data_IF_255504231969
#
_entry.id   IF_255504231969
#
_cell.length_a   1.000
_cell.length_b   1.000
_cell.length_c   1.000
_cell.angle_alpha   90.00
_cell.angle_beta   90.00
_cell.angle_gamma   90.00
#
_symmetry.space_group_name_H-M   'P 1'
#
loop_
_entity.id
_entity.type
_entity.pdbx_description
1 polymer ?
#
# COMPACT_ATOMS: atom_id res chain seq x y z
N UNK A 1 -13.84 -23.91 -9.38
CA UNK A 1 -15.17 -24.29 -9.76
C UNK A 1 -15.09 -24.63 -11.33
N UNK A 2 -15.00 -26.18 -11.44
CA UNK A 2 -14.71 -26.88 -12.61
C UNK A 2 -15.90 -26.37 -13.69
N UNK A 3 -15.72 -25.40 -14.38
CA UNK A 3 -16.47 -25.51 -16.05
C UNK A 3 -16.86 -26.41 -16.33
N UNK A 4 -17.43 -27.27 -16.96
CA UNK A 4 -17.38 -27.96 -17.91
C UNK A 4 -17.94 -27.20 -18.98
N UNK A 5 -17.90 -27.21 -20.35
CA UNK A 5 -18.40 -27.14 -21.58
C UNK A 5 -19.39 -28.09 -22.59
N UNK A 6 -20.45 -28.26 -22.41
CA UNK A 6 -20.79 -29.55 -23.00
C UNK A 6 -21.14 -28.53 -24.68
N UNK A 7 -20.68 -29.45 -25.87
CA UNK A 7 -20.89 -29.29 -27.11
C UNK A 7 -22.06 -29.36 -27.99
N UNK A 8 -22.19 -27.95 -28.73
CA UNK A 8 -23.13 -28.54 -29.78
C UNK A 8 -22.73 -27.90 -31.37
N UNK A 9 -22.09 -28.76 -31.99
CA UNK A 9 -21.83 -28.72 -33.88
C UNK A 9 -20.43 -29.61 -34.30
N UNK A 10 -21.13 -30.56 -34.91
CA UNK A 10 -20.46 -31.30 -35.83
C UNK A 10 -18.83 -31.93 -35.65
N UNK A 11 -19.06 -33.24 -36.01
CA UNK A 11 -17.61 -34.11 -35.83
C UNK A 11 -16.64 -34.21 -36.60
N UNK A 12 -15.37 -33.98 -36.75
CA UNK A 12 -14.22 -34.25 -37.43
C UNK A 12 -13.79 -35.48 -37.13
N UNK A 13 -13.91 -36.49 -37.82
CA UNK A 13 -13.51 -38.10 -36.88
C UNK A 13 -12.44 -38.35 -37.51
N UNK A 14 -11.20 -38.63 -36.84
CA UNK A 14 -9.55 -38.85 -36.83
C UNK A 14 -9.38 -39.87 -36.06
N UNK A 15 -9.11 -41.05 -37.08
CA UNK A 15 -8.64 -42.56 -36.19
C UNK A 15 -6.97 -41.81 -36.35
N UNK A 16 -6.02 -41.91 -35.02
CA UNK A 16 -4.98 -42.90 -35.04
C UNK A 16 -4.41 -42.37 -33.84
N UNK A 17 -4.11 -43.39 -32.64
CA UNK A 17 -3.24 -42.79 -31.56
C UNK A 17 -2.12 -42.62 -31.90
N UNK A 18 -1.36 -42.52 -33.16
CA UNK A 18 -0.24 -41.20 -33.46
C UNK A 18 -0.17 -39.86 -33.17
N UNK A 19 -1.42 -39.35 -33.27
CA UNK A 19 -2.15 -38.01 -32.93
C UNK A 19 -1.54 -37.33 -32.06
N UNK A 20 -1.13 -38.03 -31.08
CA UNK A 20 -0.36 -36.66 -30.29
C UNK A 20 0.46 -35.85 -29.92
N UNK A 21 1.80 -36.66 -30.79
CA UNK A 21 3.09 -35.72 -31.27
C UNK A 21 2.14 -35.06 -32.25
N UNK A 22 1.58 -34.41 -32.69
CA UNK A 22 0.97 -33.89 -34.27
C UNK A 22 0.70 -32.49 -33.77
N UNK A 23 -0.14 -32.70 -32.72
CA UNK A 23 -1.21 -31.50 -31.59
C UNK A 23 -0.20 -30.48 -30.49
N UNK A 24 0.28 -29.56 -31.18
CA UNK A 24 0.75 -28.59 -30.37
C UNK A 24 -0.06 -27.58 -29.47
N UNK A 25 -0.34 -27.42 -28.26
CA UNK A 25 -1.00 -26.13 -27.80
C UNK A 25 -0.38 -25.62 -26.68
N UNK A 26 -0.06 -23.90 -26.87
CA UNK A 26 0.80 -23.33 -26.38
C UNK A 26 -0.48 -21.95 -25.76
N UNK A 27 -0.36 -22.00 -24.57
CA UNK A 27 -1.66 -20.86 -23.71
C UNK A 27 -0.32 -19.82 -23.17
N UNK A 28 -0.57 -18.86 -23.45
CA UNK A 28 0.01 -17.27 -23.11
C UNK A 28 -1.11 -16.51 -22.41
N UNK A 29 -0.62 -15.91 -21.32
CA UNK A 29 -1.55 -15.00 -20.96
C UNK A 29 -1.04 -12.95 -21.58
N UNK A 30 -2.21 -12.53 -22.01
CA UNK A 30 -2.01 -11.30 -22.55
C UNK A 30 -1.29 -10.29 -22.05
N UNK A 31 -0.16 -9.92 -22.78
CA UNK A 31 0.74 -8.86 -22.20
C UNK A 31 1.83 -9.48 -21.54
N UNK A 32 1.73 -11.49 -21.18
CA UNK A 32 3.78 -11.72 -20.69
C UNK A 32 4.05 -12.74 -21.87
N UNK A 33 5.02 -13.09 -21.65
CA UNK A 33 5.89 -14.08 -22.42
C UNK A 33 5.94 -15.28 -21.62
N UNK A 34 5.05 -15.47 -20.44
CA UNK A 34 4.92 -16.92 -19.82
C UNK A 34 4.00 -17.87 -20.39
N UNK A 35 4.32 -18.88 -20.65
CA UNK A 35 3.58 -20.37 -21.31
C UNK A 35 3.29 -20.96 -20.29
N UNK A 36 1.61 -20.68 -20.37
CA UNK A 36 1.84 -22.31 -19.43
C UNK A 36 1.66 -23.53 -19.99
N UNK A 37 2.05 -24.55 -19.19
CA UNK A 37 1.72 -26.04 -19.93
C UNK A 37 0.62 -26.51 -20.01
N UNK A 38 0.53 -26.83 -21.11
CA UNK A 38 -1.23 -27.80 -20.94
C UNK A 38 -0.90 -29.06 -21.74
N UNK A 39 -1.42 -30.12 -20.89
CA UNK A 39 -1.72 -31.40 -20.69
C UNK A 39 -2.57 -31.84 -22.34
N UNK A 40 -2.72 -32.61 -22.95
CA UNK A 40 -2.82 -33.31 -24.08
C UNK A 40 -3.52 -34.72 -23.80
N UNK A 41 -4.68 -34.73 -23.71
CA UNK A 41 -5.26 -36.01 -23.85
C UNK A 41 -5.86 -36.78 -24.84
N UNK A 42 -5.81 -37.75 -25.66
CA UNK A 42 -7.19 -38.19 -26.17
C UNK A 42 -8.07 -39.03 -25.89
N UNK A 43 -9.69 -38.26 -25.72
CA UNK A 43 -10.64 -38.65 -25.26
C UNK A 43 -11.38 -39.85 -26.03
N UNK A 44 -11.08 -40.04 -27.08
CA UNK A 44 -11.67 -41.12 -27.90
C UNK A 44 -11.18 -41.75 -29.01
N UNK A 45 -11.54 -42.86 -29.39
CA UNK A 45 -11.24 -43.13 -30.99
C UNK A 45 -11.73 -42.40 -32.17
N UNK A 46 -12.21 -41.43 -32.14
CA UNK A 46 -13.04 -40.51 -33.10
C UNK A 46 -12.24 -39.36 -33.10
N UNK A 47 -11.10 -39.29 -32.07
CA UNK A 47 -10.24 -37.66 -32.53
C UNK A 47 -10.75 -36.46 -32.17
N UNK A 48 -11.20 -36.76 -30.98
CA UNK A 48 -11.43 -35.89 -30.20
C UNK A 48 -10.41 -35.66 -28.91
N UNK A 49 -9.93 -34.63 -28.48
CA UNK A 49 -9.06 -34.07 -27.50
C UNK A 49 -9.29 -33.47 -26.51
N UNK A 50 -8.95 -33.33 -25.36
CA UNK A 50 -9.09 -33.05 -24.16
C UNK A 50 -7.58 -31.90 -23.89
N UNK A 51 -7.93 -31.15 -23.68
CA UNK A 51 -6.92 -30.07 -23.27
C UNK A 51 -6.74 -29.26 -22.07
N UNK A 52 -5.91 -29.35 -21.45
CA UNK A 52 -6.18 -28.92 -19.83
C UNK A 52 -5.18 -28.17 -20.00
N UNK A 53 -5.27 -27.44 -18.75
CA UNK A 53 -4.27 -26.16 -18.55
C UNK A 53 -4.51 -25.27 -16.80
N UNK A 54 -3.26 -25.49 -16.24
CA UNK A 54 -3.77 -24.81 -15.00
C UNK A 54 -3.05 -23.64 -15.07
N UNK A 55 -3.74 -22.51 -14.67
CA UNK A 55 -3.30 -21.03 -15.14
C UNK A 55 -3.75 -20.69 -13.69
N UNK A 56 -2.64 -19.49 -13.20
CA UNK A 56 -2.58 -18.61 -12.25
C UNK A 56 -3.03 -16.91 -11.97
N UNK A 57 -3.11 -16.77 -12.91
CA UNK A 57 -2.97 -15.33 -13.41
C UNK A 57 -4.71 -15.41 -14.03
N UNK A 58 -5.34 -13.90 -13.32
CA UNK A 58 -6.78 -14.11 -14.26
C UNK A 58 -6.25 -12.91 -15.48
N UNK A 59 -7.52 -12.67 -15.96
CA UNK A 59 -7.48 -12.15 -17.58
C UNK A 59 -7.26 -12.80 -18.97
N UNK A 60 -7.15 -12.44 -20.02
CA UNK A 60 -7.22 -12.68 -21.23
C UNK A 60 -5.88 -13.44 -21.43
N UNK A 61 -6.54 -14.72 -21.86
CA UNK A 61 -5.53 -15.47 -22.25
C UNK A 61 -5.13 -16.33 -23.78
N UNK A 62 -4.48 -16.40 -24.66
CA UNK A 62 -4.54 -16.69 -25.88
C UNK A 62 -3.98 -18.57 -26.13
N UNK A 63 -4.46 -18.96 -26.51
CA UNK A 63 -4.16 -20.83 -26.76
C UNK A 63 -3.88 -20.72 -28.69
N UNK A 64 -2.92 -21.07 -28.60
CA UNK A 64 -2.60 -21.03 -30.37
C UNK A 64 -2.42 -22.46 -30.16
N UNK A 65 -3.45 -23.48 -30.65
CA UNK A 65 -3.71 -24.80 -30.94
C UNK A 65 -3.42 -25.16 -32.61
N UNK A 66 -1.79 -26.14 -32.79
CA UNK A 66 -1.46 -26.24 -33.50
C UNK A 66 -1.34 -27.74 -34.10
N UNK A 67 -2.13 -28.36 -35.40
CA UNK A 67 -1.57 -29.63 -36.03
C UNK A 67 -0.63 -29.87 -36.99
N UNK A 68 0.21 -30.59 -36.96
CA UNK A 68 1.47 -30.64 -37.49
C UNK A 68 1.76 -29.76 -37.85
N UNK A 69 2.25 -28.35 -37.18
CA UNK A 69 2.79 -27.48 -36.95
C UNK A 69 2.07 -25.75 -37.54
N UNK A 70 0.62 -26.74 -38.52
CA UNK A 70 0.03 -25.50 -38.86
C UNK A 70 -1.42 -25.21 -37.73
N UNK A 71 -1.54 -24.09 -37.42
CA UNK A 71 -2.66 -23.50 -36.50
C UNK A 71 -4.40 -24.19 -36.97
N UNK A 72 -4.67 -25.15 -36.74
CA UNK A 72 -6.40 -25.61 -36.50
C UNK A 72 -7.20 -23.78 -36.59
N UNK A 73 -8.48 -24.39 -37.56
CA UNK A 73 -9.55 -23.75 -37.16
C UNK A 73 -9.64 -23.09 -36.05
N UNK A 74 -9.91 -21.59 -36.01
CA UNK A 74 -10.40 -20.56 -34.82
C UNK A 74 -9.31 -20.87 -34.13
N UNK A 75 -7.96 -20.84 -34.20
CA UNK A 75 -6.69 -20.43 -33.47
C UNK A 75 -6.12 -19.60 -34.40
N UNK A 76 -5.75 -18.25 -33.30
CA UNK A 76 -6.01 -18.58 -31.62
C UNK A 76 -7.32 -18.50 -31.30
N UNK A 77 -7.98 -19.22 -30.11
CA UNK A 77 -8.75 -19.06 -29.13
C UNK A 77 -8.11 -18.03 -27.90
N UNK A 78 -9.13 -17.51 -27.23
CA UNK A 78 -9.19 -16.41 -26.48
C UNK A 78 -9.74 -16.99 -25.57
N UNK A 79 -9.53 -17.02 -24.07
CA UNK A 79 -10.06 -17.49 -23.16
C UNK A 79 -10.01 -16.56 -22.09
N UNK A 80 -11.25 -16.16 -21.23
CA UNK A 80 -11.00 -15.16 -19.90
C UNK A 80 -10.71 -16.31 -18.76
N UNK A 81 -9.96 -15.92 -18.33
CA UNK A 81 -10.16 -16.73 -16.71
C UNK A 81 -10.23 -15.15 -15.61
N UNK A 82 -10.95 -15.75 -14.97
CA UNK A 82 -11.55 -14.78 -14.08
C UNK A 82 -10.95 -15.09 -12.56
N UNK A 83 -10.54 -14.01 -11.52
CA UNK A 83 -9.85 -14.29 -10.02
C UNK A 83 -10.96 -15.51 -9.46
N UNK A 84 -9.96 -16.39 -8.69
CA UNK A 84 -10.85 -17.16 -7.94
C UNK A 84 -11.49 -16.16 -6.87
N UNK A 85 -11.78 -17.14 -5.83
CA UNK A 85 -12.77 -16.14 -4.64
C UNK A 85 -11.95 -15.43 -3.52
N UNK A 86 -12.46 -14.30 -3.51
CA UNK A 86 -11.55 -13.33 -2.01
C UNK A 86 -10.64 -13.96 -1.17
N UNK A 87 -9.90 -13.85 -1.20
CA UNK A 87 -8.87 -14.15 0.03
C UNK A 87 -8.04 -13.04 1.14
N UNK A 88 -8.95 -12.81 1.69
CA UNK A 88 -8.87 -12.01 2.82
C UNK A 88 -7.36 -11.65 2.92
N UNK A 89 -6.34 -12.86 3.82
CA UNK A 89 -4.88 -12.76 3.42
C UNK A 89 -3.88 -12.00 2.82
N UNK A 90 -4.47 -11.91 1.38
CA UNK A 90 -3.46 -11.24 0.05
C UNK A 90 -4.23 -9.83 0.03
N UNK A 91 -5.65 -9.94 0.58
CA UNK A 91 -6.54 -8.54 0.40
C UNK A 91 -5.86 -7.62 0.80
N UNK A 92 -5.89 -6.40 0.92
CA UNK A 92 -5.62 -5.02 1.97
C UNK A 92 -6.48 -4.50 2.35
N UNK A 93 -6.25 -3.58 3.77
CA UNK A 93 -7.23 -2.70 4.10
C UNK A 93 -6.09 -1.49 4.09
N UNK A 94 -6.68 -0.46 3.81
CA UNK A 94 -5.90 0.99 4.00
C UNK A 94 -7.33 1.96 4.79
N UNK A 95 -6.56 2.48 6.20
CA UNK A 95 -7.49 3.65 7.01
C UNK A 95 -6.79 4.53 6.38
N UNK A 96 -8.15 5.52 6.04
CA UNK A 96 -7.73 6.56 4.74
C UNK A 96 -7.88 7.52 6.20
N UNK A 97 -6.77 8.58 6.32
CA UNK A 97 -6.58 9.97 6.99
C UNK A 97 -6.44 9.79 8.53
N UNK A 98 -5.97 9.72 8.99
CA UNK A 98 -5.46 9.43 10.44
C UNK A 98 -4.48 10.32 11.31
N UNK A 99 -4.66 10.97 12.36
CA UNK A 99 -5.36 10.47 13.56
C UNK A 99 -7.06 10.99 12.86
N UNK A 100 -7.93 10.39 13.51
CA UNK A 100 -9.63 10.95 13.15
C UNK A 100 -10.20 11.29 14.37
N UNK A 101 -10.82 12.36 14.71
CA UNK A 101 -11.63 13.37 15.86
C UNK A 101 -12.41 11.92 16.22
N UNK A 102 -12.59 11.80 17.72
CA UNK A 102 -14.35 11.71 18.26
C UNK A 102 -15.46 11.90 17.13
N UNK A 103 -16.38 10.57 17.30
CA UNK A 103 -17.69 11.25 16.38
C UNK A 103 -16.90 11.83 14.88
N UNK A 104 -16.09 11.46 14.53
CA UNK A 104 -15.24 12.18 13.20
C UNK A 104 -15.73 10.76 12.26
N UNK A 105 -15.29 11.04 10.87
CA UNK A 105 -15.87 9.51 10.06
C UNK A 105 -14.57 9.28 9.68
N UNK A 106 -14.36 7.61 9.73
CA UNK A 106 -13.53 6.41 9.52
C UNK A 106 -13.47 6.06 7.63
N UNK A 107 -12.72 6.29 6.78
CA UNK A 107 -13.14 5.52 5.71
C UNK A 107 -11.98 4.63 5.16
N UNK A 108 -12.08 2.84 5.77
CA UNK A 108 -11.24 1.97 5.31
C UNK A 108 -11.55 1.50 3.98
N UNK A 109 -10.62 1.61 3.17
CA UNK A 109 -10.60 0.86 1.64
C UNK A 109 -9.95 -0.22 1.81
N UNK A 110 -10.60 -0.97 1.17
CA UNK A 110 -10.63 -2.60 1.20
C UNK A 110 -10.45 -2.53 -0.56
N UNK A 111 -9.56 -3.56 -0.83
CA UNK A 111 -8.96 -4.01 -2.41
C UNK A 111 -8.98 -5.85 -1.91
N UNK A 112 -9.84 -6.07 -2.62
CA UNK A 112 -10.00 -7.96 -2.41
C UNK A 112 -9.12 -8.05 -3.70
N UNK A 113 -8.19 -9.09 -3.08
CA UNK A 113 -7.68 -9.92 -4.24
C UNK A 113 -7.87 -11.61 -3.90
N UNK A 114 -7.38 -12.51 -4.60
CA UNK A 114 -7.48 -13.77 -4.67
C UNK A 114 -6.18 -14.61 -3.99
N UNK A 115 -6.09 -15.58 -4.10
CA UNK A 115 -5.25 -16.56 -2.92
C UNK A 115 -4.13 -16.50 -3.98
N UNK A 116 -3.94 -16.27 -5.37
CA UNK A 116 -2.61 -15.85 -5.85
C UNK A 116 -2.39 -14.18 -6.39
N UNK A 117 -3.09 -13.52 -6.13
CA UNK A 117 -2.69 -11.98 -6.09
C UNK A 117 -3.72 -11.32 -7.09
N UNK A 118 -4.01 -12.34 -7.88
CA UNK A 118 -5.52 -11.98 -8.44
C UNK A 118 -6.33 -10.67 -7.99
N UNK A 119 -6.53 -9.35 -8.21
CA UNK A 119 -7.60 -8.56 -8.29
C UNK A 119 -8.93 -9.01 -8.80
N UNK A 120 -9.78 -8.87 -7.92
CA UNK A 120 -11.14 -9.56 -7.87
C UNK A 120 -12.24 -8.44 -8.66
N UNK A 121 -12.72 -8.30 -9.89
CA UNK A 121 -13.01 -7.14 -10.53
C UNK A 121 -14.71 -7.23 -10.45
N UNK A 122 -15.60 -8.38 -9.79
CA UNK A 122 -16.83 -8.18 -9.39
C UNK A 122 -17.10 -7.68 -8.20
N UNK A 123 -18.23 -6.77 -7.92
CA UNK A 123 -18.70 -6.68 -6.58
C UNK A 123 -19.58 -8.19 -5.77
N UNK A 124 -20.65 -7.51 -4.80
CA UNK A 124 -21.51 -8.48 -4.21
C UNK A 124 -21.33 -8.93 -3.01
N UNK A 125 -20.16 -9.13 -2.61
CA UNK A 125 -19.75 -9.69 -1.17
C UNK A 125 -20.28 -8.90 0.10
N UNK A 126 -20.87 -7.89 -0.16
CA UNK A 126 -20.76 -6.81 1.22
C UNK A 126 -21.51 -7.28 2.01
N UNK A 127 -22.42 -7.94 2.08
CA UNK A 127 -23.04 -8.95 3.04
C UNK A 127 -22.76 -10.00 3.87
N UNK A 128 -21.44 -10.51 3.57
CA UNK A 128 -20.53 -11.13 3.88
C UNK A 128 -19.51 -10.80 4.91
N UNK A 129 -19.43 -9.77 4.69
CA UNK A 129 -18.17 -8.91 5.63
C UNK A 129 -18.61 -8.84 7.11
N UNK A 130 -17.67 -8.82 7.88
CA UNK A 130 -17.93 -8.50 9.70
C UNK A 130 -17.01 -7.77 9.84
N UNK A 131 -17.02 -6.20 10.43
CA UNK A 131 -16.38 -5.45 10.89
C UNK A 131 -16.55 -5.37 12.64
N UNK A 132 -15.22 -5.88 13.34
CA UNK A 132 -15.46 -5.75 14.35
C UNK A 132 -13.91 -4.84 15.15
N UNK A 133 -14.25 -4.01 15.77
CA UNK A 133 -13.00 -3.20 16.73
C UNK A 133 -12.69 -3.86 18.09
N UNK A 134 -11.20 -3.44 18.42
CA UNK A 134 -10.66 -3.28 19.63
C UNK A 134 -9.94 -2.14 19.90
N UNK A 135 -10.32 -1.74 21.34
CA UNK A 135 -9.39 -1.08 21.76
C UNK A 135 -8.45 -1.57 23.01
N UNK A 136 -7.23 -1.30 22.02
CA UNK A 136 -6.20 -1.58 22.84
C UNK A 136 -6.33 -1.10 23.91
N UNK A 137 -5.91 -1.61 24.98
CA UNK A 137 -5.76 -1.18 26.42
C UNK A 137 -4.46 -1.60 27.06
N UNK A 138 -4.03 -1.31 28.30
CA UNK A 138 -3.16 -2.37 28.59
C UNK A 138 -1.85 -2.68 28.91
N UNK A 139 -0.96 -3.11 29.31
CA UNK A 139 0.38 -3.51 29.02
C UNK A 139 0.56 -4.92 28.58
N UNK A 140 -0.74 -5.64 27.83
CA UNK A 140 -0.46 -6.25 27.23
C UNK A 140 -1.77 -6.44 25.79
N UNK A 141 -2.11 -5.31 25.51
CA UNK A 141 -3.14 -5.11 24.59
C UNK A 141 -4.03 -5.87 24.32
N UNK A 142 -4.75 -6.31 25.57
CA UNK A 142 -5.98 -7.01 25.03
C UNK A 142 -7.06 -6.23 25.45
N UNK A 143 -7.65 -6.30 24.59
CA UNK A 143 -9.48 -5.54 23.93
C UNK A 143 -10.34 -6.69 23.58
N UNK A 144 -11.40 -6.70 24.26
CA UNK A 144 -12.50 -7.39 23.51
C UNK A 144 -13.46 -6.65 22.33
N UNK A 145 -13.34 -7.66 21.45
CA UNK A 145 -13.67 -7.70 20.22
C UNK A 145 -14.81 -6.92 20.28
N UNK A 146 -15.50 -5.86 19.91
CA UNK A 146 -16.75 -4.89 19.77
C UNK A 146 -17.40 -4.84 18.17
N UNK A 147 -18.37 -5.49 18.05
CA UNK A 147 -19.11 -5.24 16.91
C UNK A 147 -19.41 -3.74 16.41
N UNK A 148 -19.00 -2.79 15.65
CA UNK A 148 -19.08 -1.05 15.50
C UNK A 148 -20.62 -0.90 14.72
N UNK A 149 -21.03 -0.40 14.63
CA UNK A 149 -21.43 0.16 13.80
C UNK A 149 -21.19 0.88 12.85
N UNK A 150 -21.35 -0.42 11.20
CA UNK A 150 -20.33 0.50 10.49
C UNK A 150 -21.40 0.49 8.58
N UNK A 151 -21.17 0.86 7.50
CA UNK A 151 -21.78 1.01 5.98
C UNK A 151 -20.77 0.56 5.52
N UNK A 152 -20.81 -1.06 4.81
CA UNK A 152 -20.24 -1.04 3.69
C UNK A 152 -20.76 -1.35 2.18
N UNK A 153 -19.57 -0.22 1.80
CA UNK A 153 -20.17 0.49 -0.08
C UNK A 153 -19.05 -0.28 -1.09
N UNK A 154 -20.32 -1.16 -1.84
CA UNK A 154 -19.45 -2.32 -2.41
C UNK A 154 -19.18 -1.06 -4.01
N UNK A 155 -18.09 -1.35 -4.42
CA UNK A 155 -18.19 -0.15 -5.61
C UNK A 155 -17.89 -1.14 -6.74
N UNK A 156 -18.39 -2.63 -6.62
CA UNK A 156 -18.52 -3.48 -7.86
C UNK A 156 -17.50 -4.00 -8.86
N UNK A 157 -16.25 -3.41 -8.54
CA UNK A 157 -14.67 -3.35 -8.86
C UNK A 157 -13.95 -4.29 -7.93
N UNK A 158 -14.55 -5.28 -7.58
CA UNK A 158 -13.88 -6.13 -6.20
C UNK A 158 -13.11 -5.00 -5.08
N UNK A 159 -13.54 -3.92 -5.22
CA UNK A 159 -13.58 -2.91 -4.34
C UNK A 159 -14.37 -2.45 -3.14
N UNK A 160 -13.99 -1.92 -2.01
CA UNK A 160 -15.39 -2.07 -1.19
C UNK A 160 -15.03 -0.80 -0.30
N UNK A 161 -15.86 0.10 0.13
CA UNK A 161 -15.41 1.50 1.23
C UNK A 161 -16.24 0.71 2.89
N UNK A 162 -15.68 1.05 3.86
CA UNK A 162 -15.95 0.67 5.25
C UNK A 162 -15.95 2.39 5.86
N UNK A 163 -17.21 2.10 6.33
CA UNK A 163 -17.62 3.82 6.86
C UNK A 163 -17.98 3.37 8.51
N UNK A 164 -17.76 4.26 9.54
CA UNK A 164 -17.84 3.93 10.66
C UNK A 164 -17.20 5.55 11.54
N UNK A 165 -18.01 5.60 12.48
CA UNK A 165 -17.76 6.74 13.57
C UNK A 165 -17.25 6.31 15.22
N UNK A 166 -16.24 6.17 15.38
CA UNK A 166 -15.85 5.80 16.60
C UNK A 166 -16.21 6.99 17.97
N UNK A 167 -17.13 6.65 18.87
CA UNK A 167 -17.23 7.29 19.65
C UNK A 167 -16.37 7.73 20.91
N UNK A 168 -15.63 7.06 20.81
CA UNK A 168 -14.49 6.90 22.01
C UNK A 168 -13.18 6.69 21.85
N UNK A 169 -12.45 7.83 22.70
CA UNK A 169 -11.07 7.92 22.00
C UNK A 169 -10.38 7.25 22.69
N UNK A 170 -8.91 6.61 21.79
CA UNK A 170 -8.75 5.53 21.82
C UNK A 170 -7.69 5.26 20.41
N UNK A 171 -6.93 3.93 20.94
CA UNK A 171 -6.86 2.93 19.49
C UNK A 171 -7.24 2.24 19.53
N UNK A 172 -7.53 1.84 18.05
CA UNK A 172 -8.23 0.48 17.82
C UNK A 172 -8.26 -0.14 16.99
N UNK A 173 -7.54 -1.70 17.20
CA UNK A 173 -7.46 -2.87 15.55
C UNK A 173 -8.53 -2.77 15.15
N UNK A 174 -8.41 -3.02 13.89
CA UNK A 174 -9.76 -3.15 13.35
C UNK A 174 -9.24 -4.66 12.62
N UNK A 175 -10.45 -5.40 13.06
CA UNK A 175 -10.89 -7.05 12.03
C UNK A 175 -11.96 -6.78 11.65
N UNK A 176 -11.35 -6.43 10.37
CA UNK A 176 -12.25 -6.84 9.13
C UNK A 176 -12.39 -8.85 8.80
N UNK A 177 -13.77 -9.05 9.16
CA UNK A 177 -13.48 -10.34 8.19
C UNK A 177 -14.30 -11.01 6.96
N UNK A 178 -14.37 -11.76 6.30
CA UNK A 178 -15.07 -12.28 5.20
C UNK A 178 -14.87 -13.88 5.41
N UNK A 179 -16.30 -14.48 5.51
CA UNK A 179 -16.54 -15.81 5.79
C UNK A 179 -15.86 -16.06 7.33
N UNK A 180 -14.96 -17.37 7.01
CA UNK A 180 -14.35 -18.09 8.68
C UNK A 180 -12.56 -16.94 8.32
N UNK A 181 -12.38 -15.82 7.18
CA UNK A 181 -10.93 -15.52 7.29
C UNK A 181 -11.06 -13.82 7.51
N UNK A 182 -9.99 -13.81 8.73
CA UNK A 182 -8.95 -12.90 8.79
C UNK A 182 -8.59 -11.71 7.56
N UNK A 183 -8.91 -10.36 7.41
CA UNK A 183 -7.45 -9.60 7.00
C UNK A 183 -6.54 -9.40 7.62
N UNK A 184 -5.46 -8.44 7.27
CA UNK A 184 -4.21 -7.98 7.78
C UNK A 184 -4.62 -7.00 8.40
N UNK A 185 -4.45 -7.04 9.31
CA UNK A 185 -5.15 -5.80 10.86
C UNK A 185 -4.67 -4.47 10.69
N UNK A 186 -6.12 -3.41 10.29
CA UNK A 186 -5.63 -2.33 10.11
C UNK A 186 -5.54 -1.21 11.73
N UNK A 187 -5.41 -0.57 11.77
CA UNK A 187 -5.04 0.68 13.08
C UNK A 187 -5.30 1.81 12.82
N UNK A 188 -6.50 2.61 13.96
CA UNK A 188 -7.44 3.53 13.92
C UNK A 188 -6.78 4.21 14.59
N UNK A 189 -5.92 5.34 15.04
CA UNK A 189 -5.42 6.15 16.17
C UNK A 189 -7.27 7.58 16.45
N UNK A 190 -7.88 7.14 17.50
CA UNK A 190 -8.75 7.96 17.83
C UNK A 190 -8.51 9.50 18.99
N UNK A 191 -8.99 10.04 18.53
CA UNK A 191 -8.42 11.63 19.48
C UNK A 191 -9.56 12.31 19.63
N UNK A 192 -9.25 13.43 20.69
CA UNK A 192 -10.79 14.59 21.44
C UNK A 192 -9.36 16.20 20.80
N UNK A 193 -10.08 16.87 20.61
CA UNK A 193 -10.07 18.17 20.70
C UNK A 193 -8.50 19.07 21.19
N UNK A 194 -8.47 18.12 22.36
CA UNK A 194 -7.51 18.95 23.02
C UNK A 194 -5.80 18.22 22.93
N UNK A 195 -5.94 16.57 22.26
CA UNK A 195 -4.68 16.14 21.96
C UNK A 195 -4.95 16.61 20.13
N UNK A 196 -5.47 16.96 20.12
CA UNK A 196 -5.37 17.45 17.82
C UNK A 196 -5.25 18.65 18.04
N UNK A 197 -5.71 19.64 18.44
CA UNK A 197 -5.35 21.22 19.50
C UNK A 197 -3.11 21.13 19.43
N UNK A 198 -3.34 19.88 20.41
CA UNK A 198 -1.78 19.65 20.81
C UNK A 198 -0.84 19.29 19.65
N UNK A 199 -1.35 18.23 19.17
CA UNK A 199 -0.58 18.26 17.80
C UNK A 199 -0.51 19.45 16.42
N UNK A 200 -1.30 19.83 16.48
CA UNK A 200 -1.03 21.47 15.17
C UNK A 200 0.35 22.34 15.97
N UNK A 201 -0.06 22.33 17.81
CA UNK A 201 0.66 23.22 18.11
C UNK A 201 2.25 23.11 18.20
N UNK A 202 2.54 21.17 18.52
CA UNK A 202 3.79 21.10 18.10
C UNK A 202 4.35 20.77 16.58
N UNK A 203 3.50 20.83 15.90
CA UNK A 203 3.99 20.97 14.68
C UNK A 203 4.42 22.61 13.60
N UNK A 204 3.76 23.54 14.75
CA UNK A 204 4.24 25.07 14.31
C UNK A 204 5.73 25.15 15.26
N UNK A 205 5.79 24.21 16.80
CA UNK A 205 6.92 24.36 16.95
C UNK A 205 8.23 23.67 16.51
N UNK A 206 8.19 23.11 15.02
CA UNK A 206 9.61 21.89 14.41
C UNK A 206 9.66 20.79 15.09
N UNK A 207 8.60 20.48 16.43
CA UNK A 207 9.14 18.91 17.04
C UNK A 207 8.75 18.96 18.31
N UNK A 208 8.71 18.06 19.59
CA UNK A 208 8.39 17.89 20.50
C UNK A 208 9.45 17.08 21.14
N UNK A 209 9.80 17.16 22.53
CA UNK A 209 11.18 16.43 23.21
C UNK A 209 10.61 15.96 24.48
N UNK A 210 9.63 14.96 25.21
CA UNK A 210 9.65 14.34 26.10
C UNK A 210 10.59 13.33 26.96
N UNK A 211 10.43 13.33 28.42
CA UNK A 211 10.99 12.33 29.08
C UNK A 211 10.44 11.42 29.37
N UNK A 212 11.01 10.14 29.09
CA UNK A 212 10.16 8.69 28.78
C UNK A 212 11.01 7.99 29.73
N UNK A 213 10.48 6.56 29.58
CA UNK A 213 11.43 5.49 30.24
C UNK A 213 11.41 4.32 30.06
N UNK A 214 12.39 3.49 29.39
CA UNK A 214 12.21 2.42 28.45
C UNK A 214 11.93 1.21 29.71
N UNK A 215 11.40 -0.47 29.50
CA UNK A 215 11.20 -1.21 30.20
C UNK A 215 11.95 -1.70 31.38
N UNK A 216 12.98 -1.82 30.96
CA UNK A 216 14.29 -2.16 31.86
C UNK A 216 14.45 -0.73 33.15
N UNK A 217 13.52 0.17 32.86
CA UNK A 217 13.66 1.57 34.02
C UNK A 217 14.67 2.29 33.48
N UNK A 218 15.40 2.02 32.26
CA UNK A 218 16.39 3.38 32.00
C UNK A 218 15.30 4.79 31.57
N UNK A 219 16.13 5.80 32.09
CA UNK A 219 15.98 7.11 31.73
C UNK A 219 16.29 7.82 29.99
N UNK A 220 15.05 7.98 29.18
CA UNK A 220 15.66 8.67 27.88
C UNK A 220 14.64 9.40 27.41
N UNK A 221 14.77 9.90 26.70
CA UNK A 221 14.00 11.30 26.04
C UNK A 221 13.35 10.66 24.40
N UNK A 222 12.19 11.04 24.13
CA UNK A 222 11.65 11.04 23.30
C UNK A 222 11.38 12.15 22.21
N UNK A 223 12.41 11.98 21.10
CA UNK A 223 11.96 13.49 20.37
C UNK A 223 11.32 12.95 18.73
N UNK A 224 10.33 13.98 18.61
CA UNK A 224 9.22 13.71 17.36
C UNK A 224 9.63 14.93 16.74
N UNK A 225 10.47 15.06 15.17
CA UNK A 225 10.86 16.09 14.78
C UNK A 225 9.94 15.82 12.85
N UNK A 226 9.34 17.08 12.58
CA UNK A 226 9.37 17.17 11.02
C UNK A 226 9.69 15.74 10.43
N UNK A 227 10.89 15.16 10.91
CA UNK A 227 11.62 13.99 9.97
C UNK A 227 11.89 13.02 10.84
N UNK A 228 11.52 12.92 11.99
CA UNK A 228 12.60 11.59 12.67
C UNK A 228 11.77 11.43 13.67
N UNK A 229 11.73 10.32 14.66
CA UNK A 229 11.24 10.20 15.83
C UNK A 229 12.68 9.59 16.25
N UNK A 230 13.12 9.68 17.41
CA UNK A 230 14.62 9.61 18.10
C UNK A 230 14.14 9.13 19.66
N UNK A 231 14.70 8.09 20.15
CA UNK A 231 14.95 7.95 21.17
C UNK A 231 16.50 8.41 21.82
N UNK A 232 16.88 9.87 22.93
CA UNK A 232 17.86 9.66 23.12
C UNK A 232 18.33 9.38 24.82
N UNK A 233 19.53 9.24 25.42
CA UNK A 233 20.14 9.16 26.45
C UNK A 233 21.16 10.12 26.55
N UNK A 234 20.51 11.17 27.57
CA UNK A 234 21.81 12.53 27.72
C UNK A 234 22.27 11.81 28.72
N UNK A 235 24.24 11.81 28.70
CA UNK A 235 24.72 11.92 29.72
C UNK A 235 24.91 12.93 30.36
N UNK A 236 25.37 13.15 31.49
CA UNK A 236 25.66 14.16 32.43
C UNK A 236 24.23 15.01 32.46
N UNK A 237 23.24 14.94 31.74
CA UNK A 237 22.40 15.67 31.34
C UNK A 237 22.48 16.62 30.21
N UNK A 238 23.54 16.84 29.44
CA UNK A 238 24.09 17.38 28.51
C UNK A 238 24.37 17.06 26.75
N UNK A 239 25.16 16.07 27.13
CA UNK A 239 25.45 15.39 25.99
C UNK A 239 24.50 14.48 25.12
N UNK A 240 23.18 14.30 24.48
CA UNK A 240 22.97 13.41 23.50
C UNK A 240 23.49 12.49 23.19
N UNK A 241 23.21 10.82 23.33
CA UNK A 241 23.22 10.00 22.66
C UNK A 241 22.19 9.29 22.02
N UNK A 242 22.10 9.45 21.05
CA UNK A 242 20.71 8.48 20.30
C UNK A 242 20.71 7.07 20.27
N UNK A 243 19.98 6.67 20.84
CA UNK A 243 19.74 5.30 20.89
C UNK A 243 18.96 4.36 20.16
N UNK A 244 17.96 4.89 19.49
CA UNK A 244 16.99 4.74 18.14
C UNK A 244 16.44 5.80 17.50
N UNK A 245 16.46 5.53 16.52
CA UNK A 245 15.98 6.44 15.08
C UNK A 245 15.29 6.57 14.07
N UNK A 246 14.00 6.24 13.90
CA UNK A 246 13.55 6.31 13.34
C UNK A 246 12.98 6.89 12.71
N UNK A 247 13.15 7.45 10.64
CA UNK A 247 12.82 8.00 9.55
C UNK A 247 11.44 8.20 9.98
N UNK A 248 10.53 9.37 9.35
CA UNK A 248 9.55 9.35 9.14
C UNK A 248 8.74 8.44 8.25
N UNK A 249 8.19 7.68 7.80
CA UNK A 249 8.23 7.11 6.52
C UNK A 249 7.06 5.75 6.85
N UNK A 250 5.93 5.60 6.07
CA UNK A 250 4.90 5.06 5.96
C UNK A 250 5.04 3.41 6.76
N UNK A 251 6.10 3.19 6.50
CA UNK A 251 6.57 1.85 7.26
C UNK A 251 6.26 1.98 8.83
N UNK A 252 6.47 3.21 9.51
CA UNK A 252 6.99 3.44 10.59
C UNK A 252 5.10 3.71 11.20
N UNK A 253 5.01 2.69 12.45
CA UNK A 253 4.03 2.68 13.13
C UNK A 253 4.27 3.44 14.56
N UNK A 254 3.83 3.92 15.17
CA UNK A 254 3.36 4.73 16.80
C UNK A 254 2.21 4.53 17.11
N UNK A 255 2.23 3.58 18.31
CA UNK A 255 1.08 2.56 18.32
C UNK A 255 1.02 3.19 20.37
N UNK A 256 0.27 3.43 20.59
CA UNK A 256 -0.42 3.76 22.52
C UNK A 256 -0.84 2.01 22.89
N UNK A 257 -0.17 2.15 23.86
CA UNK A 257 -0.28 0.85 24.50
C UNK A 257 -1.20 1.34 26.57
N UNK A 258 -2.43 1.80 26.00
CA UNK A 258 -2.53 1.99 27.26
C UNK A 258 -2.65 3.75 27.49
N UNK A 259 -2.68 4.38 28.38
CA UNK A 259 -2.26 5.65 28.56
C UNK A 259 -1.14 6.39 29.10
N UNK A 260 -0.05 5.74 29.28
CA UNK A 260 1.09 6.26 29.43
C UNK A 260 2.64 5.68 28.57
N UNK A 261 1.53 4.10 28.04
CA UNK A 261 3.02 4.15 26.87
C UNK A 261 2.91 3.58 25.58
N UNK A 262 3.93 3.87 24.89
CA UNK A 262 4.20 3.94 23.60
C UNK A 262 5.10 3.18 22.77
N UNK A 263 4.34 2.35 22.09
CA UNK A 263 5.12 1.52 21.19
C UNK A 263 5.93 2.11 20.19
N UNK A 264 6.99 1.89 19.26
CA UNK A 264 7.13 2.31 18.18
C UNK A 264 8.42 1.74 17.22
N UNK A 265 7.83 1.44 15.86
CA UNK A 265 8.17 -0.03 15.69
C UNK A 265 8.41 0.57 14.10
N UNK A 266 9.53 -0.42 13.49
CA UNK A 266 9.22 -0.25 12.01
C UNK A 266 9.77 -1.94 11.74
N UNK A 267 9.99 -2.28 10.52
CA UNK A 267 10.37 -3.45 9.84
C UNK A 267 11.65 -4.01 10.56
N UNK A 268 12.38 -3.47 11.42
CA UNK A 268 13.42 -3.77 11.59
C UNK A 268 13.96 -3.42 13.78
N UNK A 269 12.90 -2.90 14.26
CA UNK A 269 12.62 -2.19 15.81
C UNK A 269 12.16 -2.27 16.17
N UNK A 270 11.68 -2.93 17.23
CA UNK A 270 10.58 -2.17 18.00
C UNK A 270 10.96 -2.09 19.58
N UNK A 271 10.16 -1.16 20.07
CA UNK A 271 10.60 -0.49 21.20
C UNK A 271 9.36 0.31 22.24
N UNK A 272 9.24 -0.49 23.59
CA UNK A 272 8.32 0.48 23.81
C UNK A 272 9.20 1.59 25.19
N UNK A 273 8.03 2.58 25.55
CA UNK A 273 8.35 3.90 26.34
C UNK A 273 7.18 3.82 27.27
N UNK A 274 8.03 4.31 28.39
CA UNK A 274 6.75 4.97 29.22
C UNK A 274 7.09 6.66 29.25
N UNK A 275 5.90 6.96 28.98
CA UNK A 275 5.91 8.41 28.67
C UNK A 275 5.71 8.99 30.19
N UNK A 276 6.61 10.11 30.78
CA UNK A 276 6.82 10.75 32.15
C UNK A 276 5.43 11.42 31.73
N UNK A 277 4.55 12.01 33.19
CA UNK A 277 3.96 12.98 33.31
C UNK A 277 4.16 14.40 33.20
N UNK A 278 5.19 14.94 32.44
CA UNK A 278 5.52 16.39 31.88
C UNK A 278 6.20 15.97 30.51
N UNK A 279 5.35 17.77 30.37
CA UNK A 279 5.63 18.62 28.96
C UNK A 279 4.87 18.21 27.97
N UNK A 280 3.79 17.11 28.30
CA UNK A 280 2.16 17.00 27.50
C UNK A 280 1.90 17.55 28.32
N UNK A 281 0.46 18.69 27.96
CA UNK A 281 -0.46 19.03 28.70
C UNK A 281 -1.71 18.19 27.95
N UNK A 282 -1.49 17.49 27.70
CA UNK A 282 -2.83 16.45 27.19
C UNK A 282 -3.30 15.46 28.33
N UNK A 283 -4.48 15.20 27.78
CA UNK A 283 -5.33 13.60 29.07
C UNK A 283 -4.77 12.75 28.85
N UNK A 284 -4.19 12.16 27.80
CA UNK A 284 -3.48 11.01 27.49
C UNK A 284 -2.33 11.35 26.73
N UNK A 285 -1.08 11.19 27.25
CA UNK A 285 0.16 11.48 26.26
C UNK A 285 0.25 10.39 25.25
N UNK A 286 0.19 9.24 25.41
CA UNK A 286 0.71 8.39 24.42
C UNK A 286 0.05 8.89 23.05
N UNK A 287 -1.35 8.92 23.07
CA UNK A 287 -2.48 9.34 22.10
C UNK A 287 -2.20 11.04 21.58
N UNK A 288 -1.67 11.76 21.82
CA UNK A 288 -0.92 12.86 21.45
C UNK A 288 -0.17 12.72 20.40
N UNK A 289 1.07 11.82 21.20
CA UNK A 289 1.86 11.54 20.04
C UNK A 289 1.77 10.74 19.63
N UNK A 290 1.22 9.70 19.10
CA UNK A 290 0.71 9.14 18.07
C UNK A 290 -0.12 10.41 17.56
N UNK A 291 -1.01 11.06 17.70
CA UNK A 291 -1.29 11.98 16.83
C UNK A 291 -0.75 12.94 16.35
N UNK A 292 0.49 13.87 16.64
CA UNK A 292 1.47 13.99 16.15
C UNK A 292 2.22 13.69 15.60
N UNK A 293 2.53 12.35 15.57
CA UNK A 293 3.31 11.26 14.54
C UNK A 293 2.55 11.16 13.61
N UNK A 294 0.81 10.60 13.62
CA UNK A 294 0.22 10.06 12.43
C UNK A 294 0.15 11.80 11.61
N UNK A 295 -0.21 12.66 11.92
CA UNK A 295 -0.13 13.67 11.28
C UNK A 295 0.96 14.54 10.39
N UNK A 296 2.32 14.05 11.14
CA UNK A 296 3.27 14.08 10.69
C UNK A 296 3.79 13.57 9.24
N UNK A 297 2.90 12.67 8.96
CA UNK A 297 3.29 11.31 8.58
C UNK A 297 2.30 11.04 7.85
N UNK A 298 1.09 11.72 7.78
CA UNK A 298 0.27 12.45 6.70
C UNK A 298 0.08 13.09 6.14
N UNK A 299 0.57 14.34 6.99
CA UNK A 299 1.23 15.40 6.02
C UNK A 299 2.82 15.22 4.66
N UNK A 300 3.12 14.66 5.28
CA UNK A 300 4.35 14.11 4.32
C UNK A 300 3.79 13.21 3.17
N UNK A 301 2.97 12.29 3.54
CA UNK A 301 2.65 11.08 2.80
C UNK A 301 1.21 11.32 1.80
N UNK A 302 0.33 12.16 2.42
CA UNK A 302 -1.03 12.22 1.79
C UNK A 302 -1.10 13.33 0.81
N UNK A 303 0.02 14.14 0.87
CA UNK A 303 0.51 14.62 -0.37
C UNK A 303 0.73 14.22 -1.78
N UNK A 304 0.83 12.76 -1.45
CA UNK A 304 1.51 11.92 -2.25
C UNK A 304 0.62 10.08 -2.25
N UNK A 305 -0.68 10.48 -1.48
CA UNK A 305 -1.10 9.46 -1.19
C UNK A 305 -2.73 9.12 -1.75
N UNK A 306 -3.61 9.64 -2.64
CA UNK A 306 -4.62 9.31 -3.39
C UNK A 306 -3.95 8.79 -4.32
N UNK A 307 -4.53 7.13 -4.66
CA UNK A 307 -4.01 6.42 -5.62
C UNK A 307 -3.79 7.62 -6.86
N UNK A 308 -2.28 7.42 -7.53
CA UNK A 308 -2.16 8.35 -8.61
C UNK A 308 -1.41 9.22 -8.44
N UNK A 309 -0.73 9.79 -7.40
CA UNK A 309 0.31 11.11 -7.61
C UNK A 309 1.74 10.58 -8.84
N UNK A 310 1.16 10.69 -9.82
CA UNK A 310 2.27 10.22 -11.68
C UNK A 310 3.50 11.38 -10.87
N UNK A 311 4.49 11.09 -11.93
CA UNK A 311 5.63 12.05 -11.77
C UNK A 311 5.07 13.03 -12.14
N UNK A 312 4.23 13.77 -12.79
CA UNK A 312 3.86 14.86 -13.11
C UNK A 312 3.31 15.46 -12.10
N UNK A 313 2.21 14.87 -11.26
CA UNK A 313 1.69 15.55 -10.05
C UNK A 313 2.90 15.65 -8.85
N UNK A 314 4.12 15.39 -8.74
CA UNK A 314 5.07 14.98 -7.81
C UNK A 314 5.96 16.48 -8.43
N UNK A 315 6.04 16.86 -9.46
CA UNK A 315 6.88 17.66 -10.31
C UNK A 315 6.27 19.45 -9.93
N UNK A 316 4.84 19.04 -10.43
CA UNK A 316 3.28 20.22 -9.91
C UNK A 316 3.87 20.65 -8.67
N UNK A 317 3.79 19.48 -7.73
CA UNK A 317 3.65 19.46 -5.69
C UNK A 317 5.00 20.73 -5.93
N UNK A 318 6.39 19.98 -6.34
CA UNK A 318 7.46 20.71 -6.29
C UNK A 318 7.80 21.84 -6.83
N UNK A 319 7.11 22.32 -8.08
CA UNK A 319 7.27 23.75 -8.55
C UNK A 319 6.57 24.70 -8.26
N UNK A 320 5.19 24.34 -7.25
CA UNK A 320 4.34 24.96 -6.30
C UNK A 320 4.53 25.65 -4.98
N UNK A 321 5.62 24.66 -4.85
CA UNK A 321 6.57 25.08 -3.09
C UNK A 321 7.64 25.49 -3.65
N UNK A 322 8.33 25.47 -4.66
CA UNK A 322 9.33 26.56 -4.98
C UNK A 322 8.83 27.57 -5.47
N UNK A 323 7.94 27.73 -6.10
CA UNK A 323 7.46 28.98 -6.75
C UNK A 323 6.72 30.08 -5.36
N UNK A 324 6.49 29.57 -4.18
CA UNK A 324 5.95 29.99 -3.07
C UNK A 324 7.52 30.98 -2.54
N UNK A 325 8.69 29.85 -2.68
CA UNK A 325 9.60 30.47 -2.33
C UNK A 325 10.65 31.69 -3.09
N UNK A 326 10.20 31.47 -4.39
CA UNK A 326 10.82 32.41 -5.17
C UNK A 326 10.31 33.86 -5.40
N UNK A 327 11.11 34.63 -5.87
CA UNK A 327 10.89 35.69 -6.32
C UNK A 327 11.61 35.65 -7.59
N UNK A 328 10.87 35.94 -8.96
CA UNK A 328 11.21 35.66 -10.32
C UNK A 328 12.25 36.08 -10.59
N UNK A 329 13.13 35.27 -11.25
CA UNK A 329 14.36 36.06 -11.75
C UNK A 329 14.55 35.27 -12.80
N UNK A 330 15.18 36.31 -13.96
CA UNK A 330 14.88 36.28 -15.66
C UNK A 330 15.66 34.77 -16.27
N UNK A 331 16.19 34.31 -15.49
CA UNK A 331 17.38 33.24 -16.71
C UNK A 331 16.88 32.18 -16.13
N UNK A 332 16.62 31.17 -17.30
CA UNK A 332 16.30 29.83 -17.17
C UNK A 332 17.39 29.03 -17.34
N UNK A 333 17.74 27.87 -16.30
CA UNK A 333 18.71 27.06 -16.54
C UNK A 333 18.65 26.25 -17.52
N UNK A 334 19.39 25.96 -18.34
CA UNK A 334 19.31 24.38 -19.32
C UNK A 334 20.23 23.18 -19.26
N UNK A 335 19.16 22.52 -19.21
CA UNK A 335 20.20 20.56 -18.56
C UNK A 335 19.84 19.92 -19.78
N UNK A 336 20.68 18.95 -20.96
CA UNK A 336 20.43 18.15 -21.39
C UNK A 336 21.14 17.07 -21.00
N UNK A 337 20.30 15.98 -21.42
CA UNK A 337 19.75 14.70 -20.78
C UNK A 337 20.46 13.83 -21.81
N UNK A 338 21.61 13.40 -22.22
CA UNK A 338 21.76 11.85 -22.72
C UNK A 338 22.15 10.90 -22.43
N UNK A 339 20.91 9.57 -22.32
CA UNK A 339 20.87 8.41 -22.00
C UNK A 339 22.37 7.33 -21.94
N UNK A 340 22.98 7.77 -22.99
CA UNK A 340 24.23 7.07 -23.20
C UNK A 340 25.40 7.34 -22.12
N UNK A 341 25.15 8.58 -21.77
CA UNK A 341 26.42 9.78 -21.05
C UNK A 341 25.93 10.21 -19.77
N UNK A 342 25.11 9.34 -19.33
CA UNK A 342 24.26 10.25 -18.10
C UNK A 342 25.59 10.99 -17.20
N UNK A 343 26.40 10.10 -17.23
CA UNK A 343 27.95 10.80 -16.18
C UNK A 343 27.90 12.00 -16.68
N UNK A 344 27.71 12.79 -17.34
CA UNK A 344 27.76 13.97 -17.96
C UNK A 344 26.75 14.64 -17.17
N UNK A 345 25.55 14.21 -17.27
CA UNK A 345 24.34 15.11 -16.88
C UNK A 345 24.27 14.86 -15.07
N UNK A 346 25.00 14.04 -14.83
CA UNK A 346 25.38 13.82 -13.16
C UNK A 346 26.43 14.92 -12.64
N UNK A 347 27.41 15.24 -13.28
CA UNK A 347 28.75 16.12 -13.11
C UNK A 347 27.63 17.52 -13.38
N UNK A 348 27.39 17.97 -14.32
CA UNK A 348 26.51 18.93 -13.98
C UNK A 348 25.64 19.58 -12.89
N UNK A 349 24.37 18.53 -12.40
CA UNK A 349 23.68 18.84 -11.61
C UNK A 349 24.30 18.43 -10.10
N UNK A 350 25.57 17.84 -9.78
CA UNK A 350 26.43 18.08 -8.72
C UNK A 350 27.44 19.41 -8.66
N UNK A 351 27.81 20.41 -9.95
CA UNK A 351 28.50 21.34 -10.02
C UNK A 351 27.08 22.62 -9.44
N UNK A 352 26.29 21.89 -9.32
CA UNK A 352 25.36 23.36 -8.76
C UNK A 352 24.65 24.10 -7.90
N UNK A 353 25.12 24.75 -7.76
CA UNK A 353 24.51 25.45 -6.15
C UNK A 353 23.51 25.57 -5.71
N UNK A 354 22.92 25.67 -4.60
CA UNK A 354 21.91 26.00 -4.06
C UNK A 354 20.45 26.90 -4.52
N UNK A 355 21.23 28.15 -5.30
CA UNK A 355 21.06 29.07 -5.52
C UNK A 355 20.32 29.10 -7.63
N UNK A 356 21.14 27.95 -8.44
CA UNK A 356 21.00 27.17 -9.48
C UNK A 356 19.86 26.21 -9.31
N UNK A 357 19.75 25.19 -8.26
CA UNK A 357 18.14 24.88 -8.08
C UNK A 357 16.92 25.90 -8.11
N UNK A 358 17.29 27.07 -7.80
CA UNK A 358 15.86 27.70 -8.07
C UNK A 358 15.83 28.56 -8.70
N UNK A 359 16.18 28.28 -10.02
CA UNK A 359 16.13 28.78 -11.53
C UNK A 359 14.90 27.99 -12.61
N UNK A 360 14.21 28.50 -12.91
CA UNK A 360 13.16 27.76 -14.01
C UNK A 360 14.16 27.20 -15.18
N UNK A 361 13.76 25.63 -15.22
CA UNK A 361 14.45 25.21 -15.34
C UNK A 361 14.13 24.28 -17.11
N UNK A 362 15.17 24.84 -18.21
CA UNK A 362 14.78 23.61 -19.73
C UNK A 362 15.23 22.14 -19.67
N UNK A 363 14.75 20.62 -20.04
CA UNK A 363 14.79 19.76 -19.75
C UNK A 363 15.45 19.32 -21.02
N UNK A 364 16.22 18.83 -21.47
CA UNK A 364 15.95 18.84 -23.00
C UNK A 364 16.72 17.30 -23.24
N UNK A 365 15.79 16.45 -24.03
CA UNK A 365 16.77 15.15 -23.88
C UNK A 365 17.28 14.68 -25.22
N UNK A 366 18.58 14.78 -25.53
CA UNK A 366 19.54 13.90 -26.65
C UNK A 366 19.29 12.85 -27.30
N UNK A 367 18.32 12.55 -28.64
CA UNK A 367 18.34 11.40 -29.22
C UNK A 367 17.04 10.66 -29.07
N UNK A 368 16.40 10.72 -27.78
CA UNK A 368 15.22 10.35 -27.40
C UNK A 368 13.81 11.03 -26.96
N UNK A 369 12.94 11.56 -27.07
CA UNK A 369 11.95 11.49 -26.66
C UNK A 369 12.37 11.02 -25.50
N UNK A 370 11.54 12.01 -24.01
CA UNK A 370 11.87 11.82 -22.49
C UNK A 370 10.03 11.08 -22.39
N UNK A 371 10.01 9.40 -22.26
CA UNK A 371 8.64 8.65 -22.35
C UNK A 371 8.89 8.82 -20.25
N UNK A 372 7.88 9.45 -20.02
CA UNK A 372 7.30 9.16 -18.58
C UNK A 372 7.28 7.49 -18.63
N UNK A 373 7.46 6.55 -17.82
CA UNK A 373 7.19 5.44 -17.68
C UNK A 373 5.84 5.67 -17.15
N UNK A 374 4.59 4.75 -17.58
CA UNK A 374 3.57 4.54 -17.19
C UNK A 374 3.57 3.68 -15.89
#
# INVERSE_FOLDING_TARGET
VDAVLMPDSLPLRLKHMQALNRLKVTIRHVGSDEESVADVSNLSEEGVYNITCTVRKAGEHRAEVLWNGKPVLSSPLTLTVKPDRIHPPESSLTVTRLPVLVDGHVLIEVVCQDRFGNQITEGGAHQEFDLCLAKRSGANGNGDWVKCVHTIVDMNNGSYEVHFSPTEVGYFEVRLRYQDLDFQPAFVCVVDGVNMELAKQCLEDHGITLKCQLQDGQKVYLSITDRSISLKKFFLGVFPTKLHSWRLNTQLQVLPRGSDRLIIKDERDEVEVLLGATSLAATNPSLACCAIASTLLHSRFAKFGEQGSTFEDRRKYLTTQLNKLHKPRPSQLSLVVNRHHLEVTVGQLQALSTDDWRRPWRITFQGEAGIDCD
#
